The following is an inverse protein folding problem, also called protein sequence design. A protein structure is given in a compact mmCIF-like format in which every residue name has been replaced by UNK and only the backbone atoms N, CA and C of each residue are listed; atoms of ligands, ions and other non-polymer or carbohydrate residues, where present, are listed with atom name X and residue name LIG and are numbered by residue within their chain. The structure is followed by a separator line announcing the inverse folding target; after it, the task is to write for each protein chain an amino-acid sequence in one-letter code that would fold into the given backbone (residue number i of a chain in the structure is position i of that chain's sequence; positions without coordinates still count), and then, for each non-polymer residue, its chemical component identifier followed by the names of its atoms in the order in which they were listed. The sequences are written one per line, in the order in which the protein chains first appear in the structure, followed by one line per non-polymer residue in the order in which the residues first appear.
data_IF_088938466834
#
_entry.id   IF_088938466834
#
_cell.length_a   1.000
_cell.length_b   1.000
_cell.length_c   1.000
_cell.angle_alpha   90.00
_cell.angle_beta   90.00
_cell.angle_gamma   90.00
#
_symmetry.space_group_name_H-M   'P 1'
#
loop_
_entity.id
_entity.type
_entity.pdbx_description
1 polymer ?
#
# COMPACT_ATOMS: atom_id res chain seq x y z
N UNK A 1 -17.53 8.53 9.08
CA UNK A 1 -16.13 8.10 8.55
C UNK A 1 -15.54 9.49 7.52
N UNK A 2 -14.93 9.72 7.60
CA UNK A 2 -13.73 10.82 6.61
C UNK A 2 -13.17 10.14 5.60
N UNK A 3 -14.18 9.91 4.19
CA UNK A 3 -13.49 8.95 3.51
C UNK A 3 -12.21 9.50 3.29
N UNK A 4 -11.40 8.37 3.13
CA UNK A 4 -10.28 8.06 2.65
C UNK A 4 -9.99 8.47 1.59
N UNK A 5 -8.61 9.07 1.47
CA UNK A 5 -8.38 9.81 0.08
C UNK A 5 -8.01 9.28 -0.88
N UNK A 6 -8.00 7.49 -0.48
CA UNK A 6 -7.65 6.56 -1.36
C UNK A 6 -8.76 5.44 -0.58
N UNK A 7 -9.12 4.66 -2.10
CA UNK A 7 -9.98 3.26 -1.79
C UNK A 7 -9.49 2.14 -1.48
N UNK A 8 -9.51 0.89 -0.95
CA UNK A 8 -8.74 0.21 -0.19
C UNK A 8 -7.91 -0.77 -1.43
N UNK A 9 -8.81 -0.79 -2.65
CA UNK A 9 -8.27 -1.14 -4.28
C UNK A 9 -6.66 -0.70 -4.42
N UNK A 10 -6.87 1.14 -4.30
CA UNK A 10 -5.62 1.82 -4.52
C UNK A 10 -4.78 1.52 -3.27
N UNK A 11 -5.32 1.21 -2.24
CA UNK A 11 -3.83 0.84 -0.97
C UNK A 11 -3.06 -0.31 -1.53
N UNK A 12 -4.35 -1.40 -1.78
CA UNK A 12 -3.56 -2.69 -1.76
C UNK A 12 -2.71 -2.83 -3.51
N UNK A 13 -2.96 -2.04 -4.49
CA UNK A 13 -2.35 -1.49 -5.64
C UNK A 13 -0.94 -0.93 -5.26
N UNK A 14 -1.16 0.08 -4.66
CA UNK A 14 -0.07 0.75 -4.10
C UNK A 14 1.20 -0.27 -3.31
N UNK A 15 0.48 -1.28 -2.27
CA UNK A 15 1.36 -2.13 -1.38
C UNK A 15 1.47 -3.43 -2.47
N UNK A 16 1.52 -3.50 -3.20
CA UNK A 16 1.82 -4.89 -4.39
C UNK A 16 3.08 -4.05 -5.04
N UNK A 17 2.69 -2.95 -5.81
CA UNK A 17 3.86 -1.74 -6.22
C UNK A 17 5.24 -1.64 -4.96
N UNK A 18 4.95 -1.51 -3.83
CA UNK A 18 5.85 -1.53 -2.98
C UNK A 18 6.75 -2.74 -2.53
N UNK A 19 5.97 -3.61 -2.97
CA UNK A 19 7.05 -5.52 -2.81
C UNK A 19 7.68 -5.35 -4.06
N UNK A 20 7.56 -4.64 -5.08
CA UNK A 20 8.98 -5.34 -6.02
C UNK A 20 9.76 -3.31 -6.44
N UNK A 21 9.34 -2.67 -5.58
CA UNK A 21 9.77 -1.04 -5.81
C UNK A 21 10.35 -0.16 -4.58
N UNK A 22 11.36 0.37 -4.27
CA UNK A 22 11.62 1.18 -3.26
C UNK A 22 10.25 1.80 -3.08
N UNK A 23 10.08 1.48 -1.64
CA UNK A 23 9.32 2.72 -0.98
C UNK A 23 9.21 4.14 -1.13
N UNK A 24 9.90 4.93 -1.22
CA UNK A 24 10.36 6.22 -1.16
C UNK A 24 9.79 6.52 -2.92
N UNK A 25 10.29 6.48 -3.83
CA UNK A 25 9.83 5.84 -4.80
C UNK A 25 7.74 5.64 -5.28
N UNK A 26 7.80 4.60 -5.08
CA UNK A 26 6.04 4.26 -4.80
C UNK A 26 5.62 5.57 -4.47
N UNK A 27 6.01 5.67 -3.12
CA UNK A 27 5.23 7.29 -2.42
C UNK A 27 5.41 8.03 -3.14
N UNK A 28 6.39 8.27 -4.00
CA UNK A 28 6.58 9.90 -4.94
C UNK A 28 5.49 9.60 -6.16
N UNK A 29 5.65 8.13 -6.55
CA UNK A 29 4.51 7.94 -7.90
C UNK A 29 3.42 8.31 -7.46
N UNK A 30 2.80 7.82 -6.04
CA UNK A 30 0.90 7.87 -6.12
C UNK A 30 0.85 9.04 -5.30
N UNK A 31 1.90 10.25 -4.91
CA UNK A 31 1.69 11.32 -4.13
C UNK A 31 1.16 11.15 -2.55
N UNK A 32 1.52 9.94 -2.11
CA UNK A 32 1.59 9.75 -0.27
C UNK A 32 2.78 9.36 -0.06
N UNK A 33 2.92 9.67 1.64
CA UNK A 33 4.29 9.09 2.35
C UNK A 33 4.43 8.36 2.65
N UNK A 34 5.64 7.90 2.47
CA UNK A 34 6.61 6.49 2.76
C UNK A 34 5.67 6.05 4.30
N UNK A 35 5.53 6.84 5.26
CA UNK A 35 5.15 6.34 6.40
C UNK A 35 3.09 6.33 6.49
N UNK A 36 2.82 5.90 5.18
CA UNK A 36 1.37 5.88 4.62
C UNK A 36 1.67 4.66 4.57
N UNK A 37 2.60 4.32 3.61
CA UNK A 37 2.83 2.84 2.86
C UNK A 37 2.68 1.82 3.78
N UNK A 38 3.80 2.56 5.13
CA UNK A 38 3.99 1.48 6.58
C UNK A 38 3.04 1.23 7.31
N UNK A 39 2.35 2.62 7.40
CA UNK A 39 0.84 2.03 8.31
C UNK A 39 -0.16 0.90 7.21
N UNK A 40 -0.28 1.03 6.23
CA UNK A 40 -1.10 0.53 5.14
C UNK A 40 -0.66 -1.06 5.04
N UNK A 41 0.85 -1.24 5.08
CA UNK A 41 1.62 -2.64 5.08
C UNK A 41 1.17 -3.00 6.60
N UNK A 42 1.06 -2.31 7.63
CA UNK A 42 0.53 -2.82 8.88
C UNK A 42 -0.86 -3.41 8.45
N UNK A 43 -2.15 -2.82 8.11
CA UNK A 43 -3.15 -2.75 8.32
C UNK A 43 -4.00 -3.97 6.66
N UNK A 44 -2.92 -4.19 6.14
CA UNK A 44 -2.97 -4.71 4.90
C UNK A 44 -2.37 -5.95 4.24
N UNK A 45 -1.75 -5.85 5.19
CA UNK A 45 0.25 -6.96 4.41
C UNK A 45 -0.12 -8.20 4.87
N UNK A 46 -1.20 -8.23 5.57
CA UNK A 46 -1.83 -9.70 6.34
C UNK A 46 -2.52 -10.54 5.00
N UNK A 47 -3.55 -9.25 4.35
CA UNK A 47 -4.35 -9.57 3.16
C UNK A 47 -3.35 -9.59 2.19
N UNK A 48 -2.25 -9.02 1.72
CA UNK A 48 -1.59 -9.55 0.83
C UNK A 48 -1.05 -10.41 0.66
N UNK A 49 -0.21 -10.60 1.65
CA UNK A 49 0.50 -11.72 1.85
C UNK A 49 -0.31 -13.14 1.77
N UNK A 50 -1.34 -13.70 1.97
CA UNK A 50 -2.21 -14.79 0.97
C UNK A 50 -2.58 -14.99 0.24
N UNK A 51 -3.02 -13.86 -0.69
CA UNK A 51 -2.65 -13.81 -2.21
C UNK A 51 -1.75 -14.25 -2.72
N UNK A 52 -0.52 -14.03 -1.78
CA UNK A 52 0.60 -14.40 -3.07
C UNK A 52 1.11 -16.30 -2.64
N UNK A 53 0.42 -16.49 -1.64
CA UNK A 53 1.20 -17.85 -1.20
C UNK A 53 0.10 -19.18 -1.71
N UNK A 54 -0.26 -18.92 -2.75
CA UNK A 54 -1.48 -20.14 -3.63
C UNK A 54 -0.90 -20.12 -4.59
#
# INVERSE_FOLDING_TARGET
MKKSRYSDEQIVRILREADSAPIPEVAKRHGVSDASIYAWRKRFGEMVSDDVKR
#
